data_IF_358133192928
#
_entry.id   IF_358133192928
#
_cell.length_a   1.000
_cell.length_b   1.000
_cell.length_c   1.000
_cell.angle_alpha   90.00
_cell.angle_beta   90.00
_cell.angle_gamma   90.00
#
_symmetry.space_group_name_H-M   'P 1'
#
loop_
_entity.id
_entity.type
_entity.pdbx_description
1 polymer ?
#
# COMPACT_ATOMS: atom_id res chain seq x y z
N UNK A 1 -13.21 11.25 -18.09
CA UNK A 1 -14.44 11.29 -18.91
C UNK A 1 -13.95 9.93 -20.11
N UNK A 2 -12.68 10.58 -20.71
CA UNK A 2 -12.01 9.87 -22.02
C UNK A 2 -11.81 8.19 -21.29
N UNK A 3 -11.23 7.82 -20.07
CA UNK A 3 -10.85 7.09 -19.31
C UNK A 3 -11.68 6.08 -19.54
N UNK A 4 -13.06 6.64 -18.69
CA UNK A 4 -14.50 5.57 -18.20
C UNK A 4 -15.12 5.18 -19.95
N UNK A 5 -15.07 6.22 -20.44
CA UNK A 5 -15.60 6.03 -22.30
C UNK A 5 -14.31 4.52 -23.05
N UNK A 6 -13.57 4.39 -22.92
CA UNK A 6 -12.48 3.57 -23.34
C UNK A 6 -12.73 2.35 -22.31
N UNK A 7 -12.60 1.91 -21.24
CA UNK A 7 -12.82 1.04 -20.38
C UNK A 7 -14.45 0.68 -20.20
N UNK A 8 -15.15 1.19 -20.03
CA UNK A 8 -16.50 0.97 -20.16
C UNK A 8 -16.84 1.13 -18.42
N UNK A 9 -18.11 0.36 -18.21
CA UNK A 9 -18.64 -0.24 -17.14
C UNK A 9 -18.30 -0.96 -15.74
N UNK A 10 -17.66 -1.66 -16.96
CA UNK A 10 -17.05 -3.02 -16.24
C UNK A 10 -15.59 -3.02 -15.18
N UNK A 11 -14.76 -1.86 -15.52
CA UNK A 11 -13.47 -1.73 -14.72
C UNK A 11 -13.91 -0.56 -13.70
N UNK A 12 -13.31 -0.50 -12.81
CA UNK A 12 -13.41 0.26 -11.63
C UNK A 12 -12.27 1.81 -11.86
N UNK A 13 -12.36 2.70 -11.59
CA UNK A 13 -11.38 3.71 -11.63
C UNK A 13 -10.84 3.99 -10.37
N UNK A 14 -9.72 4.43 -10.42
CA UNK A 14 -9.09 4.84 -8.85
C UNK A 14 -8.39 5.89 -9.21
N UNK A 15 -8.67 7.21 -8.60
CA UNK A 15 -7.96 8.30 -8.86
C UNK A 15 -7.14 8.54 -7.60
N UNK A 16 -6.02 8.95 -7.96
CA UNK A 16 -4.97 9.28 -6.59
C UNK A 16 -4.26 10.30 -6.99
N UNK A 17 -4.18 11.54 -6.38
CA UNK A 17 -3.84 12.85 -6.45
C UNK A 17 -2.40 12.94 -5.42
N UNK A 18 -2.19 11.99 -4.40
CA UNK A 18 -0.63 12.15 -3.66
C UNK A 18 -0.46 13.24 -3.02
N UNK A 19 -2.17 13.66 -2.57
CA UNK A 19 -2.10 14.56 -1.59
C UNK A 19 -1.80 16.31 -2.23
N UNK A 20 -1.60 16.27 -3.52
CA UNK A 20 -1.66 17.64 -4.16
C UNK A 20 -2.86 18.99 -3.72
N UNK A 21 -3.81 18.33 -3.17
CA UNK A 21 -4.81 19.48 -3.68
C UNK A 21 -5.08 19.80 -1.82
N UNK A 22 -5.91 21.56 -2.26
CA UNK A 22 -6.32 21.96 -0.63
C UNK A 22 -7.58 21.15 -0.88
N UNK A 23 -7.91 21.36 0.64
CA UNK A 23 -9.75 20.77 0.35
C UNK A 23 -10.71 21.55 -0.08
N UNK A 24 -10.91 22.14 -0.52
CA UNK A 24 -12.18 23.18 -1.07
C UNK A 24 -11.79 22.82 -2.56
N UNK A 25 -10.40 22.67 -3.17
CA UNK A 25 -10.22 22.03 -4.70
C UNK A 25 -10.25 20.75 -4.78
N UNK A 26 -9.57 20.05 -3.75
CA UNK A 26 -10.29 18.67 -3.74
C UNK A 26 -11.93 18.18 -3.96
N UNK A 27 -12.74 19.26 -2.73
CA UNK A 27 -13.93 18.73 -3.12
C UNK A 27 -14.40 19.09 -4.20
N UNK A 28 -14.20 19.99 -4.84
CA UNK A 28 -14.96 20.83 -6.55
C UNK A 28 -14.23 19.67 -7.39
N UNK A 29 -13.30 19.04 -6.96
CA UNK A 29 -12.62 17.59 -8.16
C UNK A 29 -14.07 16.47 -7.97
N UNK A 30 -13.77 16.08 -6.75
CA UNK A 30 -14.66 14.86 -6.25
C UNK A 30 -16.10 14.99 -6.80
N UNK A 31 -16.48 16.25 -6.67
CA UNK A 31 -17.99 16.58 -7.68
C UNK A 31 -18.21 16.36 -8.93
N UNK A 32 -16.82 16.94 -9.38
CA UNK A 32 -16.79 16.58 -10.98
C UNK A 32 -16.76 14.95 -11.31
N UNK A 33 -15.94 14.38 -10.28
CA UNK A 33 -15.81 12.99 -10.48
C UNK A 33 -16.87 11.69 -9.97
N UNK A 34 -17.47 12.08 -9.16
CA UNK A 34 -18.74 11.23 -8.80
C UNK A 34 -19.82 10.72 -10.07
N UNK A 35 -19.62 11.65 -10.82
CA UNK A 35 -20.49 10.89 -12.28
C UNK A 35 -20.08 9.93 -13.27
N UNK A 36 -18.75 9.46 -12.64
CA UNK A 36 -17.67 8.75 -13.69
C UNK A 36 -17.68 7.53 -12.70
N UNK A 37 -18.36 7.38 -11.01
CA UNK A 37 -18.33 6.17 -10.17
C UNK A 37 -17.23 5.39 -9.95
N UNK A 38 -15.95 6.78 -9.24
CA UNK A 38 -14.62 5.98 -9.37
C UNK A 38 -15.16 4.78 -7.65
N UNK A 39 -14.12 4.14 -7.80
CA UNK A 39 -13.81 2.66 -6.90
C UNK A 39 -13.19 3.40 -5.28
N UNK A 40 -12.36 4.76 -5.49
CA UNK A 40 -12.08 5.62 -4.53
C UNK A 40 -11.16 6.84 -5.05
N UNK A 41 -11.16 7.54 -4.33
CA UNK A 41 -10.51 9.21 -4.31
C UNK A 41 -9.10 9.19 -3.41
N UNK A 42 -8.05 8.47 -3.64
CA UNK A 42 -7.33 8.52 -2.86
C UNK A 42 -6.27 9.84 -2.83
N UNK A 43 -5.70 9.69 -1.66
CA UNK A 43 -5.20 11.31 -1.26
C UNK A 43 -5.46 12.22 -1.49
N UNK A 44 -6.39 12.99 -1.77
CA UNK A 44 -7.31 14.17 -2.09
C UNK A 44 -6.66 15.49 -1.60
N UNK A 45 -5.91 15.30 -0.53
CA UNK A 45 -4.77 16.46 0.29
C UNK A 45 -3.95 15.86 1.26
N UNK A 46 -3.10 16.27 1.78
CA UNK A 46 -2.07 15.91 2.45
C UNK A 46 -2.43 15.15 3.48
N UNK A 47 -1.75 14.08 4.03
CA UNK A 47 -2.02 13.01 4.96
C UNK A 47 -1.69 13.37 6.25
N UNK A 48 -0.96 14.44 6.80
CA UNK A 48 -0.42 14.67 7.71
C UNK A 48 -1.79 15.47 8.85
N UNK A 49 -2.76 15.60 7.91
CA UNK A 49 -4.23 16.16 8.48
C UNK A 49 -5.27 15.62 8.66
N UNK A 50 -5.75 14.58 9.45
CA UNK A 50 -7.30 14.27 9.07
C UNK A 50 -8.02 14.75 9.52
N UNK A 51 -7.86 15.81 9.95
CA UNK A 51 -9.49 16.89 9.54
C UNK A 51 -9.94 17.62 8.29
N UNK A 52 -8.73 17.90 7.34
CA UNK A 52 -8.34 18.25 6.27
C UNK A 52 -9.16 17.01 5.46
N UNK A 53 -8.61 15.90 5.36
CA UNK A 53 -9.12 15.37 4.61
C UNK A 53 -10.48 14.37 5.20
N UNK A 54 -10.97 14.85 6.31
CA UNK A 54 -12.38 14.35 6.77
C UNK A 54 -13.73 15.60 6.12
N UNK A 55 -13.29 16.35 5.83
CA UNK A 55 -14.02 17.88 4.87
C UNK A 55 -13.93 17.47 3.76
N UNK A 56 -13.19 16.70 2.80
CA UNK A 56 -13.54 16.32 1.73
C UNK A 56 -14.19 14.99 1.90
N UNK A 57 -13.75 13.78 2.81
CA UNK A 57 -14.72 12.64 2.34
C UNK A 57 -16.31 13.00 3.10
N UNK A 58 -16.86 13.66 4.32
CA UNK A 58 -17.85 14.41 4.06
C UNK A 58 -18.64 15.30 2.89
N UNK A 59 -18.24 15.51 2.35
CA UNK A 59 -18.58 16.39 0.67
C UNK A 59 -18.83 15.77 -0.12
N UNK A 60 -18.43 14.04 -0.51
CA UNK A 60 -18.76 13.51 -1.67
C UNK A 60 -19.25 12.14 -1.38
N UNK A 61 -19.57 11.68 -2.34
CA UNK A 61 -20.20 9.97 -2.43
C UNK A 61 -18.62 9.08 -2.53
N UNK A 62 -17.89 9.65 -2.88
CA UNK A 62 -16.53 8.78 -3.59
C UNK A 62 -16.35 8.19 -2.26
N UNK A 63 -15.79 7.01 -2.12
CA UNK A 63 -15.04 6.57 -0.91
C UNK A 63 -13.40 7.17 -1.02
N UNK A 64 -13.39 7.52 0.10
CA UNK A 64 -11.64 8.74 0.21
C UNK A 64 -11.08 7.44 0.43
N UNK A 65 -9.61 7.35 0.35
CA UNK A 65 -8.58 6.01 0.36
C UNK A 65 -7.25 7.02 1.13
N UNK A 66 -6.68 6.41 1.90
CA UNK A 66 -5.11 6.46 2.35
C UNK A 66 -4.60 5.82 2.87
N UNK A 67 -3.57 6.29 2.81
CA UNK A 67 -2.33 5.65 3.70
C UNK A 67 -1.22 4.81 3.77
N UNK A 68 -0.73 5.06 2.19
CA UNK A 68 1.05 4.46 1.82
C UNK A 68 1.79 5.88 2.82
N UNK A 69 1.69 6.73 2.81
CA UNK A 69 2.68 7.92 3.70
C UNK A 69 2.03 8.14 5.25
N UNK A 70 1.59 7.22 5.99
CA UNK A 70 1.15 6.50 6.96
C UNK A 70 2.36 6.00 7.75
N UNK A 71 2.88 6.04 8.77
CA UNK A 71 3.61 4.98 9.37
C UNK A 71 3.16 4.23 10.43
N UNK A 72 2.52 4.51 11.60
CA UNK A 72 2.51 4.09 12.44
C UNK A 72 0.72 3.73 12.46
N UNK A 73 0.20 2.87 13.82
CA UNK A 73 -1.37 2.31 13.74
C UNK A 73 -1.97 3.82 14.28
N UNK A 74 -1.50 4.85 15.49
CA UNK A 74 -1.79 5.85 15.92
C UNK A 74 -2.02 7.04 14.88
N UNK A 75 -1.25 7.13 13.87
CA UNK A 75 -2.18 7.95 12.80
C UNK A 75 -3.05 7.09 11.88
N UNK A 76 -2.87 6.05 11.60
CA UNK A 76 -4.15 5.32 11.07
C UNK A 76 -5.46 5.66 12.40
N UNK A 77 -5.01 5.29 13.27
CA UNK A 77 -6.58 5.52 14.23
C UNK A 77 -7.01 7.16 14.19
N UNK A 78 -5.86 8.13 13.81
CA UNK A 78 -6.85 9.53 13.19
C UNK A 78 -7.42 9.88 12.58
N UNK A 79 -7.34 9.06 11.40
CA UNK A 79 -8.14 8.76 10.36
C UNK A 79 -9.05 8.24 10.05
N UNK A 80 -8.92 7.06 10.93
CA UNK A 80 -10.61 6.35 11.00
C UNK A 80 -11.19 7.04 11.85
N UNK A 81 -10.64 7.63 13.46
CA UNK A 81 -11.68 8.00 14.33
C UNK A 81 -12.31 9.56 13.65
N UNK A 82 -11.48 10.18 12.80
CA UNK A 82 -12.33 11.23 12.02
C UNK A 82 -13.15 11.13 10.86
N UNK A 83 -13.04 10.03 10.45
CA UNK A 83 -14.05 9.36 9.27
C UNK A 83 -13.36 10.26 8.13
N UNK A 84 -12.01 10.20 7.99
CA UNK A 84 -10.95 11.05 6.97
C UNK A 84 -10.94 9.83 5.81
N UNK A 85 -11.19 8.36 5.90
CA UNK A 85 -11.09 7.79 4.72
C UNK A 85 -11.72 6.14 5.34
N UNK A 86 -12.80 5.35 4.38
CA UNK A 86 -13.04 4.55 4.54
C UNK A 86 -12.36 2.97 3.70
N UNK A 87 -10.84 3.36 2.81
CA UNK A 87 -10.25 2.66 2.46
C UNK A 87 -8.74 2.84 2.99
N UNK A 88 -8.41 1.83 3.67
CA UNK A 88 -6.88 1.91 4.24
C UNK A 88 -6.04 1.28 3.81
N UNK A 89 -4.63 2.33 2.98
CA UNK A 89 -3.62 1.43 2.53
C UNK A 89 -2.62 1.23 2.77
N UNK A 90 -2.44 0.80 3.99
CA UNK A 90 -0.88 0.76 4.79
C UNK A 90 -0.30 0.22 3.99
N UNK A 91 1.34 0.66 3.80
CA UNK A 91 2.51 -0.22 2.85
C UNK A 91 3.27 -1.27 4.34
N UNK A 92 3.21 -2.25 4.31
CA UNK A 92 3.68 -3.33 5.17
C UNK A 92 5.61 -3.02 5.48
N UNK A 93 5.96 -2.00 4.30
CA UNK A 93 7.51 -2.06 4.82
C UNK A 93 7.60 -0.45 5.46
N UNK A 94 6.36 0.25 5.39
CA UNK A 94 6.10 1.63 6.35
C UNK A 94 5.41 1.24 7.55
N UNK A 95 4.67 0.44 8.02
CA UNK A 95 4.06 0.44 9.37
C UNK A 95 4.81 -1.05 9.83
N UNK A 96 5.93 -1.23 9.70
CA UNK A 96 6.98 -2.34 10.71
C UNK A 96 6.61 -3.71 10.62
N UNK A 97 5.78 -4.22 9.05
CA UNK A 97 5.57 -5.51 8.62
C UNK A 97 4.16 -5.77 9.11
N UNK A 98 4.02 -7.30 9.06
CA UNK A 98 2.68 -7.63 8.89
C UNK A 98 2.49 -7.77 10.30
N UNK A 99 2.97 -7.72 11.55
CA UNK A 99 1.77 -7.82 12.57
C UNK A 99 1.34 -5.96 13.10
N UNK A 100 1.88 -4.94 12.79
CA UNK A 100 1.45 -3.66 12.70
C UNK A 100 0.60 -3.45 11.79
N UNK A 101 0.82 -4.08 10.22
CA UNK A 101 -0.15 -3.88 9.69
C UNK A 101 -1.67 -4.49 10.24
N UNK A 102 -1.33 -5.92 10.36
CA UNK A 102 -2.63 -6.67 10.85
C UNK A 102 -3.10 -5.91 12.14
N UNK A 103 -2.88 -5.33 12.85
CA UNK A 103 -3.14 -4.72 13.91
C UNK A 103 -3.74 -3.29 13.57
N UNK A 104 -3.37 -2.74 12.39
CA UNK A 104 -4.13 -1.68 11.39
C UNK A 104 -5.62 -2.14 10.57
N UNK A 105 -5.69 -3.46 10.20
CA UNK A 105 -6.27 -3.80 9.59
C UNK A 105 -7.58 -4.42 10.57
N UNK A 106 -7.66 -4.65 11.73
CA UNK A 106 -8.27 -4.86 12.63
C UNK A 106 -8.66 -3.65 13.21
N UNK A 107 -8.17 -2.50 13.24
CA UNK A 107 -8.56 -1.27 13.68
C UNK A 107 -9.45 -1.03 12.40
N UNK A 108 -8.99 -1.00 11.43
CA UNK A 108 -9.93 -0.50 10.31
C UNK A 108 -11.12 -1.15 10.14
N UNK A 109 -11.22 -2.65 10.54
CA UNK A 109 -12.65 -3.00 10.34
C UNK A 109 -13.45 -2.39 11.81
N UNK A 110 -13.23 -2.52 12.99
CA UNK A 110 -14.16 -1.81 13.49
C UNK A 110 -14.51 -0.46 13.45
N UNK A 111 -13.97 0.31 12.69
CA UNK A 111 -14.70 1.21 11.99
C UNK A 111 -15.50 1.18 11.04
N UNK A 112 -15.58 -0.11 10.39
CA UNK A 112 -16.10 -0.54 9.10
C UNK A 112 -15.60 0.12 7.69
N UNK A 113 -13.93 0.18 7.90
CA UNK A 113 -13.01 0.73 6.86
C UNK A 113 -12.75 -1.00 6.68
N UNK A 114 -12.33 -0.93 5.00
CA UNK A 114 -11.81 -2.10 4.17
C UNK A 114 -10.39 -1.52 3.78
N UNK A 115 -9.23 -2.78 3.50
CA UNK A 115 -8.38 -2.19 3.31
C UNK A 115 -8.03 -2.76 2.00
N UNK A 116 -6.49 -1.57 1.31
CA UNK A 116 -6.41 -1.95 0.00
C UNK A 116 -5.00 -1.76 0.18
N UNK A 117 -4.40 -2.55 0.52
CA UNK A 117 -2.46 -2.45 0.90
C UNK A 117 -1.67 -1.56 -0.19
N UNK A 118 -1.11 -0.87 -0.34
CA UNK A 118 -0.09 -0.25 -0.76
C UNK A 118 0.79 -0.79 -1.29
N UNK A 119 1.81 -1.07 -2.49
CA UNK A 119 2.50 -2.24 -2.59
C UNK A 119 3.33 -1.37 -3.69
N UNK A 120 4.33 -0.66 -3.54
CA UNK A 120 5.45 -0.34 -4.13
C UNK A 120 6.99 -0.72 -3.33
N UNK A 121 6.93 -2.38 -3.96
CA UNK A 121 8.18 -2.92 -2.90
C UNK A 121 8.43 -3.78 -4.14
N UNK A 122 9.68 -4.55 -3.57
CA UNK A 122 10.00 -5.56 -4.39
C UNK A 122 8.83 -7.00 -3.71
N UNK A 123 9.44 -8.13 -4.57
CA UNK A 123 8.39 -9.47 -4.36
C UNK A 123 8.41 -10.00 -2.88
N UNK A 124 9.27 -9.79 -1.68
CA UNK A 124 9.57 -9.99 -0.64
C UNK A 124 8.31 -8.75 0.13
N UNK A 125 8.31 -7.75 0.13
CA UNK A 125 7.16 -7.43 0.47
C UNK A 125 5.60 -7.43 -0.31
N UNK A 126 5.58 -7.86 -1.75
CA UNK A 126 4.07 -8.34 -2.09
C UNK A 126 3.80 -9.37 -1.45
N UNK A 127 5.09 -10.68 -1.19
CA UNK A 127 4.49 -11.81 -0.79
C UNK A 127 3.94 -11.51 0.85
N UNK A 128 4.75 -10.44 1.68
CA UNK A 128 4.04 -9.98 2.77
C UNK A 128 2.93 -9.89 2.99
N UNK A 129 2.65 -8.72 1.91
CA UNK A 129 1.12 -8.57 1.47
C UNK A 129 -0.07 -9.40 1.21
N UNK A 130 0.66 -10.27 0.36
CA UNK A 130 -0.54 -11.73 -0.29
C UNK A 130 -0.96 -12.19 0.99
N UNK A 131 0.18 -12.61 2.34
CA UNK A 131 -0.09 -13.36 3.64
C UNK A 131 -1.36 -12.55 4.38
N UNK A 132 -0.84 -11.23 4.47
CA UNK A 132 -1.94 -10.51 5.48
C UNK A 132 -3.46 -10.54 4.72
N UNK A 133 -3.22 -9.86 2.91
CA UNK A 133 -4.41 -9.84 2.25
C UNK A 133 -4.91 -10.91 2.42
N UNK A 134 -4.55 -12.32 2.53
CA UNK A 134 -5.63 -13.40 2.63
C UNK A 134 -6.30 -13.45 3.81
N UNK A 135 -5.31 -13.43 5.41
CA UNK A 135 -5.86 -13.52 6.48
C UNK A 135 -6.52 -12.21 6.85
N UNK A 136 -7.20 -11.49 5.98
CA UNK A 136 -7.59 -10.42 6.34
C UNK A 136 -9.06 -10.59 6.33
N UNK A 137 -10.15 -9.96 6.81
CA UNK A 137 -11.46 -10.24 6.52
C UNK A 137 -12.28 -8.93 5.70
N UNK A 138 -11.55 -7.56 5.99
CA UNK A 138 -12.31 -6.12 5.32
C UNK A 138 -11.13 -5.78 4.13
N UNK A 139 -10.53 -7.07 4.03
CA UNK A 139 -9.73 -7.00 2.36
C UNK A 139 -10.38 -6.45 1.37
N UNK A 140 -10.06 -5.27 0.30
CA UNK A 140 -10.73 -4.88 -0.59
C UNK A 140 -10.08 -5.26 -1.91
N UNK A 141 -9.12 -4.83 -2.56
CA UNK A 141 -8.31 -4.91 -3.33
C UNK A 141 -6.67 -4.78 -2.68
N UNK A 142 -6.01 -5.56 -3.99
CA UNK A 142 -4.53 -5.00 -3.57
C UNK A 142 -3.72 -4.70 -4.81
N UNK A 143 -3.22 -3.64 -4.47
CA UNK A 143 -1.88 -2.84 -5.32
C UNK A 143 -1.07 -3.75 -6.10
N UNK A 144 -0.80 -3.48 -7.45
CA UNK A 144 0.31 -4.25 -7.70
C UNK A 144 1.25 -3.58 -9.02
N UNK A 145 2.95 -3.86 -8.65
CA UNK A 145 3.81 -3.01 -9.56
C UNK A 145 3.80 -4.71 -11.35
N UNK A 146 2.77 -4.15 -11.84
CA UNK A 146 2.77 -5.02 -13.14
C UNK A 146 2.16 -6.63 -12.79
N UNK A 147 3.41 -7.57 -12.96
CA UNK A 147 3.21 -8.84 -12.72
C UNK A 147 4.28 -9.40 -11.57
N UNK A 148 5.27 -8.09 -11.48
CA UNK A 148 6.87 -8.76 -10.72
C UNK A 148 7.44 -9.46 -11.60
N UNK A 149 7.83 -9.19 -12.55
CA UNK A 149 8.37 -9.48 -13.97
C UNK A 149 9.92 -9.30 -13.79
N UNK A 150 10.46 -9.51 -14.83
CA UNK A 150 12.38 -9.18 -14.78
C UNK A 150 12.75 -9.33 -13.87
N UNK A 151 13.92 -8.35 -13.47
CA UNK A 151 14.44 -8.09 -11.94
C UNK A 151 13.75 -8.62 -10.62
N UNK A 152 12.56 -8.26 -10.63
CA UNK A 152 11.41 -8.70 -9.57
C UNK A 152 11.55 -10.29 -9.69
N UNK A 153 11.32 -11.12 -10.78
CA UNK A 153 11.26 -12.13 -10.35
C UNK A 153 12.27 -12.67 -10.31
N UNK A 154 13.32 -12.52 -10.72
CA UNK A 154 14.75 -13.31 -10.89
C UNK A 154 15.49 -13.24 -9.72
N UNK A 155 14.59 -12.60 -8.43
CA UNK A 155 15.15 -12.23 -7.26
C UNK A 155 14.69 -13.57 -6.37
N UNK A 156 13.65 -14.18 -7.24
CA UNK A 156 12.89 -15.49 -6.60
C UNK A 156 13.40 -16.60 -6.87
N UNK A 157 13.22 -18.29 -6.17
CA UNK A 157 13.47 -19.45 -6.63
C UNK A 157 12.31 -19.41 -7.82
N UNK A 158 10.88 -18.84 -7.45
CA UNK A 158 9.75 -19.23 -8.31
C UNK A 158 9.02 -18.03 -8.55
N UNK A 159 8.44 -17.20 -9.58
CA UNK A 159 7.93 -16.48 -9.78
C UNK A 159 6.99 -16.23 -8.66
N UNK A 160 5.65 -14.92 -8.41
CA UNK A 160 4.62 -14.91 -8.23
C UNK A 160 3.84 -15.78 -9.07
N UNK A 161 2.68 -16.64 -8.24
CA UNK A 161 1.79 -17.05 -9.13
C UNK A 161 0.45 -16.42 -9.68
N UNK A 162 0.21 -15.93 -10.77
CA UNK A 162 -1.06 -15.04 -11.03
C UNK A 162 -1.52 -15.84 -12.01
N UNK A 163 -2.67 -15.72 -12.06
CA UNK A 163 -4.31 -16.66 -12.63
C UNK A 163 -5.52 -15.16 -13.02
N UNK A 164 -5.47 -15.25 -14.32
CA UNK A 164 -7.07 -13.91 -14.77
C UNK A 164 -6.74 -12.71 -13.61
N UNK A 165 -5.48 -12.18 -13.51
CA UNK A 165 -5.47 -10.62 -13.38
C UNK A 165 -5.63 -10.97 -11.52
N UNK A 166 -5.52 -12.37 -11.36
CA UNK A 166 -5.49 -12.63 -9.45
C UNK A 166 -3.88 -12.88 -9.30
N UNK A 167 -3.40 -13.19 -8.09
CA UNK A 167 -2.43 -13.67 -7.37
C UNK A 167 -2.87 -14.87 -6.76
N UNK A 168 -2.67 -15.79 -7.00
CA UNK A 168 -2.75 -17.15 -5.88
C UNK A 168 -1.88 -17.27 -4.87
N UNK A 169 -2.37 -17.06 -3.67
CA UNK A 169 -1.69 -16.93 -2.42
C UNK A 169 -0.74 -18.18 -2.29
N UNK A 170 0.49 -18.67 -1.88
CA UNK A 170 1.43 -19.56 -1.52
C UNK A 170 0.71 -20.77 -0.54
N UNK A 171 0.69 -22.07 -0.51
CA UNK A 171 0.55 -22.38 0.38
C UNK A 171 1.47 -23.38 1.42
N UNK A 172 3.01 -22.60 0.51
CA UNK A 172 4.07 -22.66 1.19
C UNK A 172 4.70 -22.12 2.55
N UNK A 173 5.04 -22.84 3.44
CA UNK A 173 5.43 -22.26 4.48
C UNK A 173 5.93 -20.77 5.07
N UNK A 174 5.79 -20.03 5.91
CA UNK A 174 6.67 -18.61 5.57
C UNK A 174 5.34 -17.48 5.07
N UNK A 175 6.18 -16.85 3.78
CA UNK A 175 5.92 -15.45 3.40
C UNK A 175 5.53 -16.56 1.79
N UNK A 176 6.08 -17.91 1.82
CA UNK A 176 5.43 -18.66 0.49
C UNK A 176 6.41 -18.66 -0.39
N UNK A 177 7.74 -17.91 -0.37
CA UNK A 177 8.57 -17.98 -1.14
C UNK A 177 9.89 -18.07 -0.89
N UNK A 178 10.66 -18.46 -1.88
CA UNK A 178 12.22 -18.07 -1.98
C UNK A 178 13.21 -17.41 -2.09
N UNK A 179 14.42 -17.23 -1.64
CA UNK A 179 15.21 -15.77 -2.81
C UNK A 179 16.32 -16.60 -3.33
N UNK A 180 16.25 -16.40 -4.61
CA UNK A 180 18.20 -16.93 -5.23
C UNK A 180 18.58 -15.56 -4.87
N UNK A 181 19.38 -16.25 -3.76
CA UNK A 181 20.43 -15.67 -2.80
C UNK A 181 21.70 -15.11 -4.12
N UNK A 182 22.24 -15.58 -4.83
CA UNK A 182 23.33 -15.30 -6.27
C UNK A 182 22.53 -14.76 -7.28
N UNK A 183 21.39 -13.91 -7.55
CA UNK A 183 20.70 -13.13 -8.35
C UNK A 183 21.41 -11.90 -7.03
N UNK A 184 20.91 -12.00 -6.03
CA UNK A 184 20.98 -11.05 -4.95
C UNK A 184 21.86 -10.27 -4.87
N UNK A 185 23.23 -11.60 -4.51
CA UNK A 185 24.55 -10.91 -4.29
C UNK A 185 25.20 -10.57 -5.48
N UNK A 186 24.93 -10.56 -6.67
CA UNK A 186 25.69 -10.24 -8.19
C UNK A 186 25.31 -8.82 -8.23
N UNK A 187 23.90 -8.32 -7.85
CA UNK A 187 23.20 -6.99 -7.87
C UNK A 187 23.13 -6.42 -7.05
N UNK A 188 23.76 -6.71 -5.84
CA UNK A 188 24.00 -5.30 -4.91
C UNK A 188 24.78 -4.33 -5.05
N UNK A 189 24.46 -3.63 -4.59
CA UNK A 189 25.05 -2.13 -4.96
C UNK A 189 26.37 -2.20 -3.65
N UNK A 190 26.14 -3.17 -2.41
CA UNK A 190 26.60 -3.14 -1.23
C UNK A 190 27.80 -3.97 -1.55
N UNK A 191 28.44 -4.24 -2.99
CA UNK A 191 29.36 -5.22 -2.74
C UNK A 191 31.18 -4.86 -2.24
N UNK A 192 30.95 -5.91 -1.47
CA UNK A 192 32.55 -6.10 -0.21
C UNK A 192 32.03 -5.23 0.90
N UNK A 193 31.12 -4.42 1.30
CA UNK A 193 30.27 -3.82 2.45
C UNK A 193 29.50 -4.55 3.28
N UNK A 194 29.97 -4.74 4.70
CA UNK A 194 29.25 -5.62 5.20
C UNK A 194 28.14 -4.65 5.86
N UNK A 195 26.91 -4.70 5.75
CA UNK A 195 25.93 -4.34 6.28
C UNK A 195 25.78 -4.73 8.18
N UNK A 196 25.81 -3.44 8.85
CA UNK A 196 25.79 -3.25 10.15
C UNK A 196 24.58 -3.71 10.96
N UNK A 197 24.82 -4.81 11.04
CA UNK A 197 23.52 -5.53 11.63
C UNK A 197 24.11 -6.22 12.61
N UNK A 198 25.32 -6.40 13.01
CA UNK A 198 25.92 -6.68 14.29
C UNK A 198 25.71 -5.67 15.18
N UNK A 199 25.50 -6.06 16.97
CA UNK A 199 25.70 -5.36 17.96
C UNK A 199 26.10 -5.06 18.21
N UNK A 200 28.25 -5.62 17.12
CA UNK A 200 29.19 -5.55 18.21
C UNK A 200 30.25 -4.75 16.84
N UNK A 201 28.80 -3.89 16.01
CA UNK A 201 29.45 -2.93 15.09
C UNK A 201 28.77 -1.43 15.24
N UNK A 202 30.05 -0.39 15.28
CA UNK A 202 29.70 0.89 15.55
C UNK A 202 28.68 1.25 14.27
N UNK A 203 27.67 2.61 14.94
CA UNK A 203 26.77 3.11 14.54
C UNK A 203 27.71 3.56 13.59
N UNK A 204 26.95 3.62 12.16
CA UNK A 204 27.44 4.00 10.99
C UNK A 204 27.75 5.88 11.31
N UNK A 205 27.48 6.61 12.33
CA UNK A 205 27.14 7.89 12.47
C UNK A 205 28.43 7.56 13.78
N UNK A 206 28.72 7.01 13.73
CA UNK A 206 30.16 6.81 14.64
C UNK A 206 31.45 6.74 14.07
N UNK A 207 31.48 7.41 13.00
CA UNK A 207 33.10 7.36 11.93
C UNK A 207 34.22 7.79 13.11
N UNK A 208 35.24 7.40 12.94
CA UNK A 208 36.88 7.36 13.30
C UNK A 208 36.68 8.46 13.03
N UNK A 209 37.39 9.64 13.90
CA UNK A 209 38.30 10.96 13.65
C UNK A 209 39.65 10.35 13.53
#
# INVERSE_FOLDING_TARGET
QKVREVVGDNCDLLIGTHGQLTPASAVRLAKRLEKFDPLWFEEPVPPGQSSAMAEVASKTSIPVATGERLTTKYEFFDILKNNSASIIQMNLGRVGGILEAKKIASLAEVFYAQIAPHIYNGPVGAAASIQLATATPNFLIMESIGTWDGFHSDVLMEPLNWSKGNIIPSDKPGLGIDLNLKVIEANSPYKGKKLHLSMDTKPYYADDD
#
